data_IF_057333423598
#
_entry.id   IF_057333423598
#
_cell.length_a   1.000
_cell.length_b   1.000
_cell.length_c   1.000
_cell.angle_alpha   90.00
_cell.angle_beta   90.00
_cell.angle_gamma   90.00
#
_symmetry.space_group_name_H-M   'P 1'
#
loop_
_entity.id
_entity.type
_entity.pdbx_description
1 polymer ?
#
# COMPACT_ATOMS: atom_id res chain seq x y z
N UNK A 1 33.31 5.01 45.67
CA UNK A 1 32.75 4.22 45.44
C UNK A 1 31.22 3.69 45.09
N UNK A 2 30.62 4.55 44.05
CA UNK A 2 28.81 4.52 43.76
C UNK A 2 28.50 3.50 43.68
N UNK A 3 27.54 2.51 44.43
CA UNK A 3 26.83 1.64 44.13
C UNK A 3 25.62 1.71 42.34
N UNK A 4 26.00 1.95 41.49
CA UNK A 4 24.99 2.05 40.10
C UNK A 4 23.63 1.24 40.84
N UNK A 5 22.63 1.85 40.15
CA UNK A 5 21.50 1.29 40.90
C UNK A 5 21.03 0.06 39.90
N UNK A 6 20.63 -1.33 40.19
CA UNK A 6 20.48 -2.35 39.15
C UNK A 6 19.52 -2.25 38.18
N UNK A 7 18.79 -1.42 38.52
CA UNK A 7 17.34 -1.20 37.23
C UNK A 7 17.82 -0.35 36.07
N UNK A 8 19.00 -0.09 35.85
CA UNK A 8 19.74 0.53 34.31
C UNK A 8 20.16 -0.56 33.81
N UNK A 9 21.00 -1.23 34.14
CA UNK A 9 21.29 -2.67 33.35
C UNK A 9 20.35 -3.26 32.96
N UNK A 10 18.96 -3.84 33.37
CA UNK A 10 17.85 -4.26 32.18
C UNK A 10 16.99 -3.92 31.12
N UNK A 11 17.33 -2.18 31.79
CA UNK A 11 16.66 -1.18 30.04
C UNK A 11 17.98 -1.34 29.18
N UNK A 12 19.04 -1.30 29.60
CA UNK A 12 19.93 -1.41 28.56
C UNK A 12 19.96 -2.96 27.56
N UNK A 13 19.82 -4.04 28.43
CA UNK A 13 19.60 -5.32 27.71
C UNK A 13 18.59 -5.76 26.81
N UNK A 14 17.53 -5.60 26.99
CA UNK A 14 16.72 -5.27 26.36
C UNK A 14 16.69 -4.56 24.74
N UNK A 15 17.28 -3.40 24.73
CA UNK A 15 17.80 -2.96 23.34
C UNK A 15 18.83 -3.92 22.17
N UNK A 16 19.36 -5.00 22.90
CA UNK A 16 20.21 -5.35 22.28
C UNK A 16 19.41 -6.76 22.10
N UNK A 17 18.56 -6.99 22.30
CA UNK A 17 18.05 -8.14 21.79
C UNK A 17 16.16 -8.24 20.99
N UNK A 18 16.63 -6.92 20.24
CA UNK A 18 16.13 -7.08 18.94
C UNK A 18 16.68 -7.85 17.91
N UNK A 19 16.16 -8.98 17.66
CA UNK A 19 16.13 -10.13 16.49
C UNK A 19 16.64 -9.12 15.04
N UNK A 20 17.37 -9.38 14.67
CA UNK A 20 17.88 -8.57 13.36
C UNK A 20 16.84 -9.07 11.90
N UNK A 21 15.31 -9.60 12.62
CA UNK A 21 14.61 -9.88 11.32
C UNK A 21 13.51 -8.87 11.12
N UNK A 22 14.95 -8.16 10.23
CA UNK A 22 14.04 -7.41 9.01
C UNK A 22 13.53 -8.63 8.11
N UNK A 23 12.54 -8.87 8.34
CA UNK A 23 11.83 -10.29 7.61
C UNK A 23 11.63 -8.91 6.17
N UNK A 24 12.45 -9.25 5.27
CA UNK A 24 11.92 -8.49 3.59
C UNK A 24 10.39 -8.96 3.17
N UNK A 25 9.86 -7.98 3.25
CA UNK A 25 8.09 -8.23 2.91
C UNK A 25 8.52 -8.73 1.16
N UNK A 26 8.44 -9.94 0.83
CA UNK A 26 8.33 -10.10 -0.56
C UNK A 26 7.06 -9.69 -1.27
N UNK A 27 7.69 -8.02 -1.62
CA UNK A 27 6.25 -7.65 -2.15
C UNK A 27 6.64 -7.07 -3.76
N UNK A 28 5.33 -7.56 -4.21
CA UNK A 28 5.49 -7.20 -6.07
C UNK A 28 4.83 -5.51 -5.93
N UNK A 29 6.05 -4.68 -6.37
CA UNK A 29 5.76 -2.88 -6.44
C UNK A 29 4.99 -3.27 -7.94
N UNK A 30 4.68 -2.72 -8.15
CA UNK A 30 2.82 -2.36 -9.16
C UNK A 30 3.53 -0.77 -9.98
N UNK A 31 3.68 -0.26 -9.40
CA UNK A 31 4.27 0.95 -9.47
C UNK A 31 4.33 1.93 -10.77
N UNK A 32 4.93 1.10 -11.35
CA UNK A 32 5.46 1.07 -13.58
C UNK A 32 4.61 0.69 -14.73
N UNK A 33 4.53 0.68 -15.44
CA UNK A 33 3.78 -0.24 -16.21
C UNK A 33 2.68 0.50 -16.43
N UNK A 34 2.19 1.38 -16.09
CA UNK A 34 0.79 2.41 -16.57
C UNK A 34 0.85 2.50 -17.44
N UNK A 35 -0.59 2.78 -18.55
CA UNK A 35 -1.20 3.28 -19.29
C UNK A 35 -2.79 3.94 -19.62
N UNK A 36 -3.26 5.51 -20.12
CA UNK A 36 -4.48 5.23 -19.61
C UNK A 36 -5.42 4.98 -20.61
N UNK A 37 -6.35 4.14 -19.81
CA UNK A 37 -7.16 2.64 -20.56
C UNK A 37 -7.99 3.60 -22.04
N UNK A 38 -7.75 2.70 -22.58
CA UNK A 38 -8.04 2.90 -23.91
C UNK A 38 -6.96 3.73 -25.07
N UNK A 39 -5.17 3.67 -24.51
CA UNK A 39 -4.47 3.63 -24.95
C UNK A 39 -4.24 2.77 -25.98
N UNK A 40 -3.72 2.78 -27.31
CA UNK A 40 -2.84 1.69 -28.09
C UNK A 40 -2.03 1.24 -26.69
N UNK A 41 -1.41 -0.22 -27.60
CA UNK A 41 -0.64 -1.49 -26.73
C UNK A 41 0.74 -0.93 -26.79
N UNK A 42 1.02 -0.13 -28.26
CA UNK A 42 1.70 0.48 -28.46
C UNK A 42 2.12 2.02 -27.60
N UNK A 43 1.32 2.34 -27.00
CA UNK A 43 1.27 3.31 -26.09
C UNK A 43 2.81 3.74 -25.16
N UNK A 44 3.53 4.17 -24.97
CA UNK A 44 4.63 4.10 -23.58
C UNK A 44 3.83 3.93 -22.29
N UNK A 45 4.39 3.19 -21.59
CA UNK A 45 3.86 3.20 -20.16
C UNK A 45 4.84 3.84 -18.74
N UNK A 46 4.41 4.15 -18.35
CA UNK A 46 4.34 5.24 -17.36
C UNK A 46 4.37 4.62 -15.32
N UNK A 47 4.87 5.64 -14.97
CA UNK A 47 4.74 5.34 -13.56
C UNK A 47 3.64 6.00 -12.97
N UNK A 48 3.24 5.16 -11.94
CA UNK A 48 1.49 5.83 -12.05
C UNK A 48 1.68 7.63 -10.92
N UNK A 49 2.71 7.52 -10.10
CA UNK A 49 3.05 9.00 -9.74
C UNK A 49 3.48 9.83 -10.66
N UNK A 50 3.90 9.45 -12.31
CA UNK A 50 3.53 10.48 -12.93
C UNK A 50 1.93 11.04 -13.43
N UNK A 51 1.31 10.03 -13.93
CA UNK A 51 0.08 10.02 -14.38
C UNK A 51 -0.88 10.69 -13.31
N UNK A 52 -1.05 10.41 -12.15
CA UNK A 52 -2.00 10.69 -11.31
C UNK A 52 -1.84 11.90 -10.74
N UNK A 53 -2.15 13.37 -11.13
CA UNK A 53 -1.89 14.49 -10.54
C UNK A 53 -3.38 14.68 -9.60
N UNK A 54 -3.18 16.13 -9.02
CA UNK A 54 -4.05 16.31 -8.19
C UNK A 54 -5.33 17.38 -9.21
N UNK A 55 -6.89 17.04 -8.66
CA UNK A 55 -8.18 17.25 -9.42
C UNK A 55 -8.46 16.85 -10.98
N UNK A 56 -8.11 15.54 -10.71
CA UNK A 56 -8.81 14.90 -12.31
C UNK A 56 -9.50 13.30 -11.90
N UNK A 57 -9.69 13.00 -12.94
CA UNK A 57 -10.53 11.36 -13.07
C UNK A 57 -9.59 10.84 -14.12
N UNK A 58 -8.77 9.65 -13.35
CA UNK A 58 -8.25 9.46 -14.52
C UNK A 58 -8.16 7.57 -14.30
N UNK A 59 -8.27 6.94 -15.69
CA UNK A 59 -8.47 5.53 -15.98
C UNK A 59 -7.18 4.89 -16.29
N UNK A 60 -6.59 4.44 -15.57
CA UNK A 60 -5.32 3.68 -16.04
C UNK A 60 -5.29 1.87 -15.98
N UNK A 61 -4.61 1.43 -16.91
CA UNK A 61 -4.52 -0.28 -17.05
C UNK A 61 -2.93 -0.65 -17.37
N UNK A 62 -2.82 -2.06 -16.93
CA UNK A 62 -1.55 -2.22 -16.93
C UNK A 62 -1.86 -3.72 -17.05
N UNK A 63 -0.78 -4.82 -17.62
CA UNK A 63 -0.74 -6.25 -17.79
C UNK A 63 0.17 -6.26 -15.98
N UNK A 64 0.07 -7.39 -15.73
CA UNK A 64 0.99 -8.19 -14.88
C UNK A 64 1.16 -9.58 -15.17
N UNK A 65 2.51 -9.73 -14.97
CA UNK A 65 2.54 -11.54 -15.82
C UNK A 65 3.06 -12.04 -14.21
N UNK A 66 2.34 -13.15 -13.69
CA UNK A 66 2.82 -13.58 -12.44
C UNK A 66 2.87 -14.89 -12.99
N UNK A 67 4.71 -15.51 -12.32
CA UNK A 67 5.74 -16.17 -12.91
C UNK A 67 5.23 -17.66 -11.83
N UNK A 68 4.20 -17.57 -11.15
CA UNK A 68 3.56 -18.97 -10.37
C UNK A 68 2.17 -18.27 -9.95
N UNK A 69 0.87 -19.06 -9.32
CA UNK A 69 0.03 -19.01 -8.54
C UNK A 69 0.21 -18.83 -6.95
N UNK A 70 -0.01 -17.51 -6.30
CA UNK A 70 0.41 -17.76 -4.97
C UNK A 70 -0.41 -18.66 -3.97
N UNK A 71 0.58 -19.22 -3.07
CA UNK A 71 0.20 -20.74 -2.28
C UNK A 71 -0.82 -19.49 -1.17
N UNK A 72 -0.97 -18.58 -1.15
CA UNK A 72 -2.11 -17.91 -0.09
C UNK A 72 -2.43 -16.82 -0.21
N UNK A 73 -3.85 -16.09 0.10
CA UNK A 73 -4.29 -15.20 -0.20
C UNK A 73 -3.32 -13.52 -0.75
N UNK A 74 -3.10 -12.98 -1.00
CA UNK A 74 -2.47 -12.04 -1.07
C UNK A 74 -3.23 -10.45 -0.82
N UNK A 75 -2.66 -9.05 -0.54
CA UNK A 75 -3.24 -8.17 -0.61
C UNK A 75 -3.21 -7.36 -1.66
N UNK A 76 -3.71 -6.35 -2.53
CA UNK A 76 -3.44 -5.50 -3.02
C UNK A 76 -3.69 -4.05 -2.51
N UNK A 77 -2.26 -3.77 -2.51
CA UNK A 77 -2.60 -2.48 -0.86
C UNK A 77 -1.87 -1.37 -2.53
N UNK A 78 -3.35 -0.59 -2.14
CA UNK A 78 -3.38 1.28 -2.53
C UNK A 78 -2.88 2.15 -1.74
N UNK A 79 -2.04 2.51 -1.55
CA UNK A 79 -1.92 3.82 -0.87
C UNK A 79 -1.27 5.18 -1.42
N UNK A 80 -3.02 6.15 -1.53
CA UNK A 80 -3.11 7.36 -2.46
C UNK A 80 -3.88 7.98 -1.67
N UNK A 81 -3.93 9.37 -1.82
CA UNK A 81 -4.91 10.30 -1.69
C UNK A 81 -5.85 10.74 -3.04
N UNK A 82 -6.80 9.35 -2.98
CA UNK A 82 -7.52 9.15 -4.05
C UNK A 82 -8.88 8.31 -3.55
N UNK A 83 -9.70 8.89 -4.16
CA UNK A 83 -11.05 7.57 -4.50
C UNK A 83 -10.80 6.53 -5.29
N UNK A 84 -11.12 5.70 -5.35
CA UNK A 84 -10.35 4.56 -6.19
C UNK A 84 -11.65 3.00 -6.38
N UNK A 85 -11.56 3.05 -7.93
CA UNK A 85 -12.36 1.48 -8.01
C UNK A 85 -11.33 0.44 -8.97
N UNK A 86 -11.30 -0.63 -9.01
CA UNK A 86 -10.45 -1.29 -9.39
C UNK A 86 -10.46 -2.59 -10.15
N UNK A 87 -10.05 -3.05 -10.60
CA UNK A 87 -10.82 -4.18 -11.70
C UNK A 87 -9.75 -5.04 -11.93
N UNK A 88 -9.89 -6.49 -12.09
CA UNK A 88 -9.00 -8.10 -12.32
C UNK A 88 -9.43 -8.40 -13.43
N UNK A 89 -8.68 -8.94 -14.60
CA UNK A 89 -9.69 -9.15 -15.49
C UNK A 89 -10.80 -9.53 -16.17
N UNK A 90 -11.29 -7.85 -15.76
CA UNK A 90 -12.61 -7.29 -15.98
C UNK A 90 -13.33 -7.21 -14.53
N UNK A 91 -13.17 -7.92 -13.72
CA UNK A 91 -14.19 -7.93 -12.43
C UNK A 91 -13.63 -6.77 -11.84
N UNK A 92 -14.69 -6.67 -11.32
CA UNK A 92 -14.77 -5.67 -10.20
C UNK A 92 -13.94 -6.11 -8.80
N UNK A 93 -12.89 -5.58 -8.69
CA UNK A 93 -12.25 -6.86 -7.24
C UNK A 93 -12.52 -5.55 -5.47
N UNK A 94 -12.31 -4.62 -5.86
CA UNK A 94 -12.70 -3.56 -4.96
C UNK A 94 -12.75 -2.10 -5.11
N UNK A 95 -13.61 -1.19 -4.45
CA UNK A 95 -13.59 0.29 -4.10
C UNK A 95 -13.08 0.81 -2.85
N UNK A 96 -12.78 2.14 -2.86
CA UNK A 96 -12.42 2.84 -1.55
C UNK A 96 -12.82 4.22 -2.18
N UNK A 97 -13.87 5.01 -1.18
CA UNK A 97 -14.68 5.87 -1.41
C UNK A 97 -15.48 6.13 -2.61
N UNK A 98 -15.54 7.14 -3.44
CA UNK A 98 -16.35 7.26 -5.08
C UNK A 98 -15.70 8.28 -6.05
N UNK A 99 -15.09 7.73 -7.29
CA UNK A 99 -14.35 8.13 -7.66
C UNK A 99 -15.46 9.25 -8.43
N UNK A 100 -15.13 10.38 -8.85
CA UNK A 100 -15.75 11.44 -9.49
C UNK A 100 -15.06 12.09 -10.71
N UNK A 101 -16.08 12.66 -11.60
CA UNK A 101 -15.02 13.42 -12.71
C UNK A 101 -15.13 15.28 -12.15
N UNK A 102 -16.06 15.75 -10.68
CA UNK A 102 -16.09 16.92 -10.24
C UNK A 102 -15.80 16.48 -8.53
N UNK A 103 -15.33 17.61 -7.82
CA UNK A 103 -14.94 17.22 -6.58
C UNK A 103 -16.21 17.05 -5.69
N UNK A 104 -17.89 17.65 -5.97
CA UNK A 104 -19.40 17.51 -5.41
C UNK A 104 -19.65 16.23 -5.56
N UNK A 105 -19.03 15.25 -6.63
CA UNK A 105 -19.69 14.12 -6.69
C UNK A 105 -18.59 12.94 -5.95
N UNK A 106 -17.27 13.27 -5.51
CA UNK A 106 -16.20 12.65 -5.52
C UNK A 106 -16.67 12.41 -3.42
N UNK A 107 -16.77 11.09 -3.27
CA UNK A 107 -15.95 10.62 -2.33
C UNK A 107 -14.95 9.92 -1.45
N UNK A 108 -13.86 10.88 -0.64
CA UNK A 108 -12.82 10.24 -0.59
C UNK A 108 -13.08 9.22 0.45
N UNK A 109 -12.00 8.24 0.20
CA UNK A 109 -11.61 6.88 0.48
C UNK A 109 -10.43 6.35 1.86
N UNK A 110 -9.93 6.14 2.59
CA UNK A 110 -9.02 5.92 2.66
C UNK A 110 -7.85 5.66 2.06
N UNK A 111 -6.33 6.80 3.11
CA UNK A 111 -5.07 6.53 2.58
C UNK A 111 -4.53 5.38 2.12
N UNK A 112 -4.86 4.50 2.79
CA UNK A 112 -4.40 3.49 2.70
C UNK A 112 -5.41 2.13 2.73
N UNK A 113 -5.27 1.52 1.31
CA UNK A 113 -6.65 0.80 1.44
C UNK A 113 -5.79 -0.66 0.70
N UNK A 114 -6.49 -1.65 1.25
CA UNK A 114 -5.81 -3.08 0.79
C UNK A 114 -7.69 -3.97 0.40
N UNK A 115 -7.15 -4.91 -0.95
CA UNK A 115 -8.04 -5.45 -0.96
C UNK A 115 -7.41 -7.03 -1.11
N UNK A 116 -8.86 -7.90 -0.48
CA UNK A 116 -7.42 -9.33 -0.69
C UNK A 116 -8.00 -9.88 -1.83
N UNK A 117 -6.98 -10.96 -2.76
CA UNK A 117 -6.95 -11.53 -3.51
C UNK A 117 -7.17 -13.31 -3.42
N UNK A 118 -7.17 -14.00 -4.11
CA UNK A 118 -7.07 -15.36 -3.38
C UNK A 118 -6.43 -15.75 -4.82
N UNK A 119 -5.99 -16.72 -4.70
CA UNK A 119 -4.75 -17.84 -5.48
C UNK A 119 -5.62 -17.26 -6.75
N UNK A 120 -7.13 -18.18 -6.40
CA UNK A 120 -8.05 -18.73 -7.90
C UNK A 120 -8.27 -16.85 -8.84
N UNK A 121 -8.25 -15.62 -7.77
CA UNK A 121 -7.95 -14.96 -8.63
C UNK A 121 -6.88 -14.05 -9.36
N UNK A 122 -5.70 -14.92 -8.45
CA UNK A 122 -4.33 -14.70 -9.64
C UNK A 122 -3.14 -16.11 -9.86
N UNK A 123 -4.17 -16.68 -10.54
CA UNK A 123 -3.21 -17.48 -11.57
C UNK A 123 -2.09 -17.40 -11.94
N UNK A 124 -1.46 -18.57 -12.32
CA UNK A 124 -0.58 -18.22 -13.06
C UNK A 124 -0.35 -18.03 -14.31
N UNK A 125 0.13 -16.66 -14.83
CA UNK A 125 -0.14 -15.94 -16.12
C UNK A 125 -0.63 -14.73 -15.88
N UNK A 126 -0.57 -14.27 -17.08
CA UNK A 126 -1.20 -12.55 -17.63
C UNK A 126 -2.54 -12.59 -16.60
N UNK A 127 -2.36 -11.36 -16.44
CA UNK A 127 -3.63 -10.83 -15.33
C UNK A 127 -3.78 -9.30 -16.02
N UNK A 128 -4.92 -8.80 -16.21
CA UNK A 128 -5.18 -7.24 -16.74
C UNK A 128 -5.91 -6.93 -15.26
N UNK A 129 -5.27 -5.49 -14.92
CA UNK A 129 -5.52 -4.77 -13.74
C UNK A 129 -5.57 -3.21 -14.22
N UNK A 130 -7.10 -2.94 -13.86
CA UNK A 130 -7.58 -1.63 -14.34
C UNK A 130 -7.82 -0.90 -12.86
N UNK A 131 -7.46 0.50 -13.15
CA UNK A 131 -7.71 1.50 -11.88
C UNK A 131 -9.12 2.49 -12.50
N UNK A 132 -9.35 3.16 -11.70
CA UNK A 132 -10.12 3.98 -11.68
C UNK A 132 -10.03 5.15 -10.64
N UNK A 133 -8.95 6.38 -10.60
CA UNK A 133 -8.43 7.04 -9.43
C UNK A 133 -9.54 8.58 -10.21
N UNK A 134 -10.15 8.99 -8.60
CA UNK A 134 -10.74 10.60 -8.72
C UNK A 134 -9.48 11.40 -7.63
N UNK A 135 -8.82 12.43 -7.93
CA UNK A 135 -7.95 13.04 -6.97
C UNK A 135 -8.90 14.49 -6.86
N UNK A 136 -10.22 14.71 -7.26
CA UNK A 136 -10.60 16.12 -7.22
C UNK A 136 -10.64 16.80 -5.63
N UNK A 137 -10.46 16.24 -4.62
CA UNK A 137 -10.40 16.45 -3.37
C UNK A 137 -9.10 16.79 -3.05
N UNK A 138 -7.76 16.77 -3.63
CA UNK A 138 -7.15 16.41 -3.43
C UNK A 138 -6.60 17.92 -3.52
N UNK A 139 -5.32 18.59 -2.76
CA UNK A 139 -5.12 20.09 -2.82
C UNK A 139 -4.01 20.22 -3.84
N UNK A 140 -4.06 21.26 -5.17
CA UNK A 140 -3.30 21.43 -5.88
C UNK A 140 -1.74 21.72 -5.70
N UNK A 141 -1.56 22.24 -4.37
CA UNK A 141 -0.54 22.30 -4.38
C UNK A 141 0.36 20.92 -3.53
N UNK A 142 0.03 19.58 -4.02
CA UNK A 142 0.24 18.41 -3.28
C UNK A 142 1.26 18.20 -4.33
N UNK A 143 2.21 17.66 -4.68
CA UNK A 143 3.31 17.52 -5.88
C UNK A 143 3.40 16.28 -5.90
N UNK A 144 2.62 14.75 -5.11
CA UNK A 144 2.18 13.85 -5.64
C UNK A 144 0.91 13.09 -4.72
N UNK A 145 0.00 12.60 -5.15
CA UNK A 145 -1.01 12.02 -4.42
C UNK A 145 -0.71 10.54 -4.26
N UNK A 146 0.19 10.24 -4.83
CA UNK A 146 0.21 8.32 -5.27
C UNK A 146 1.96 8.41 -4.43
N UNK A 147 1.48 7.21 -3.40
CA UNK A 147 2.48 7.07 -2.27
C UNK A 147 3.19 5.78 -2.95
N UNK A 148 2.29 4.61 -3.08
CA UNK A 148 2.64 2.99 -3.60
C UNK A 148 1.44 2.07 -4.30
N UNK A 149 2.12 1.08 -5.01
CA UNK A 149 0.73 0.11 -5.39
C UNK A 149 2.00 -1.35 -5.57
N UNK A 150 1.07 -2.11 -4.45
CA UNK A 150 1.64 -3.32 -4.32
C UNK A 150 0.90 -4.67 -4.35
N UNK A 151 1.55 -5.40 -4.44
CA UNK A 151 0.91 -7.08 -4.28
C UNK A 151 1.68 -7.53 -3.00
N UNK A 152 1.35 -7.96 -1.92
CA UNK A 152 2.23 -8.10 -0.89
C UNK A 152 1.58 -9.81 -0.28
N UNK A 153 2.06 -10.64 0.24
CA UNK A 153 1.29 -11.77 1.05
C UNK A 153 0.71 -11.21 2.13
N UNK A 154 -0.52 -11.73 3.02
CA UNK A 154 -1.56 -10.98 4.05
C UNK A 154 -0.78 -11.31 4.92
N UNK A 155 -0.23 -12.24 5.79
CA UNK A 155 0.96 -12.77 6.79
C UNK A 155 1.66 -11.73 6.71
N UNK A 156 2.65 -11.26 5.94
CA UNK A 156 3.55 -10.63 5.36
C UNK A 156 3.49 -8.93 6.04
N UNK A 157 2.82 -8.58 5.46
CA UNK A 157 1.78 -7.70 5.29
C UNK A 157 1.88 -7.17 7.16
N UNK A 158 0.83 -7.97 7.65
CA UNK A 158 0.85 -7.98 8.92
C UNK A 158 1.49 -8.13 10.07
N UNK A 159 2.64 -8.66 9.80
CA UNK A 159 4.05 -9.04 11.05
C UNK A 159 4.59 -7.22 10.41
N UNK A 160 4.74 -6.93 9.31
CA UNK A 160 5.23 -5.50 8.97
C UNK A 160 4.53 -4.56 9.58
N UNK A 161 3.12 -4.38 9.88
CA UNK A 161 2.31 -3.20 10.50
C UNK A 161 2.32 -3.77 12.05
N UNK A 162 2.66 -4.92 12.87
CA UNK A 162 3.11 -5.16 14.06
C UNK A 162 4.79 -4.29 14.24
N UNK A 163 5.40 -4.53 13.47
CA UNK A 163 6.30 -4.35 13.51
C UNK A 163 6.65 -2.85 13.70
N UNK A 164 6.10 -1.96 13.04
CA UNK A 164 5.68 -0.54 12.92
C UNK A 164 5.16 0.05 14.13
N UNK A 165 3.78 -0.66 14.45
CA UNK A 165 3.20 -0.62 16.06
C UNK A 165 3.78 -0.62 16.90
N UNK A 166 4.21 -1.55 17.49
CA UNK A 166 5.29 -2.48 18.15
C UNK A 166 6.30 -1.22 19.20
N UNK A 167 6.74 -0.12 18.75
CA UNK A 167 8.03 0.56 18.98
C UNK A 167 7.25 1.78 19.77
N UNK A 168 6.23 2.56 19.10
CA UNK A 168 5.73 3.39 19.39
C UNK A 168 4.74 3.15 21.05
N UNK A 169 4.78 2.19 21.34
CA UNK A 169 3.37 1.09 22.43
C UNK A 169 4.56 1.18 23.57
N UNK A 170 5.60 0.59 23.06
CA UNK A 170 6.56 -0.16 23.93
C UNK A 170 7.39 1.26 24.68
N UNK A 171 7.26 2.53 23.68
CA UNK A 171 8.13 3.95 24.35
C UNK A 171 7.00 4.69 24.96
N UNK A 172 5.52 4.10 24.59
CA UNK A 172 4.37 5.17 25.29
C UNK A 172 4.09 4.06 26.85
N UNK A 173 4.19 3.02 26.95
CA UNK A 173 4.14 2.09 27.94
C UNK A 173 5.49 2.23 28.58
N UNK A 174 6.47 2.75 28.54
CA UNK A 174 7.55 2.70 29.07
C UNK A 174 7.69 4.71 29.96
N UNK A 175 7.08 5.34 28.62
CA UNK A 175 6.99 6.80 29.76
C UNK A 175 6.01 7.11 30.73
N UNK A 176 5.03 6.34 30.38
CA UNK A 176 3.92 5.90 31.61
C UNK A 176 3.95 5.06 32.84
N UNK A 177 5.29 4.46 32.79
CA UNK A 177 5.58 3.84 33.88
C UNK A 177 6.75 4.63 34.67
N UNK A 178 7.36 5.54 34.42
CA UNK A 178 8.03 6.34 34.90
C UNK A 178 7.21 7.75 35.36
N UNK A 179 6.14 8.10 34.94
CA UNK A 179 5.11 9.07 35.62
C UNK A 179 4.65 8.67 36.83
#
# INVERSE_FOLDING_TARGET
>A
MAAMPSCFRYLLLCCLALPPFAMGMDRLSLDEGWRTCGASAAAPAAALHQLLQPGQLLCVERDVTLAATPSSTQLLVLSALAASELWLDGDRIGSNGQPARQASGERPGDIDFAIHLTPQQLTVGKHHLRLLLSTQQVPARLASPFYALYLVDRQDYRAGLAWYRLPPLLLAGALGAVA
#
